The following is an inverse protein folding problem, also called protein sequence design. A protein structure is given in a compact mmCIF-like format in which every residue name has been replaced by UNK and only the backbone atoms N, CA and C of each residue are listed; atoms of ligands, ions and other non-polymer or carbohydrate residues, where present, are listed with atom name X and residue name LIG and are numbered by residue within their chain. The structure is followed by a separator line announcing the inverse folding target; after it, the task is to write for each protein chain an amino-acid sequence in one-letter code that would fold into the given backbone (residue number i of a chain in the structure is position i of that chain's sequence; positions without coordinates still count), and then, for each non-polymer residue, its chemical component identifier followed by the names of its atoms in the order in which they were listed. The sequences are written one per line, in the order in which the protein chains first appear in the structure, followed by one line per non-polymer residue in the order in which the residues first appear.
data_IF_327245043246
#
_entry.id   IF_327245043246
#
_cell.length_a   1.000
_cell.length_b   1.000
_cell.length_c   1.000
_cell.angle_alpha   90.00
_cell.angle_beta   90.00
_cell.angle_gamma   90.00
#
_symmetry.space_group_name_H-M   'P 1'
#
loop_
_entity.id
_entity.type
_entity.pdbx_description
1 polymer ?
#
# COMPACT_ATOMS: atom_id res chain seq x y z
N UNK A 1 7.95 0.10 -18.01
CA UNK A 1 7.98 -0.64 -17.11
C UNK A 1 8.19 -0.92 -15.59
N UNK A 2 8.43 0.27 -14.32
CA UNK A 2 8.09 0.38 -13.75
C UNK A 2 6.58 0.71 -13.04
N UNK A 3 5.66 0.56 -13.71
CA UNK A 3 4.45 0.69 -13.76
C UNK A 3 3.63 -0.98 -13.14
N UNK A 4 4.10 -1.80 -14.10
CA UNK A 4 3.74 -2.87 -13.82
C UNK A 4 4.77 -4.15 -12.35
N UNK A 5 5.71 -3.29 -12.24
CA UNK A 5 6.65 -3.76 -11.02
C UNK A 5 5.90 -3.00 -10.00
N UNK A 6 4.92 -2.16 -9.82
CA UNK A 6 4.84 -1.19 -8.68
C UNK A 6 3.25 -2.60 -8.45
N UNK A 7 2.60 -2.13 -9.67
CA UNK A 7 1.18 -2.84 -9.48
C UNK A 7 1.73 -4.29 -8.78
N UNK A 8 2.50 -5.33 -9.37
CA UNK A 8 3.21 -6.33 -8.68
C UNK A 8 3.59 -6.44 -7.40
N UNK A 9 4.14 -5.37 -6.76
CA UNK A 9 4.89 -5.03 -5.85
C UNK A 9 3.38 -4.75 -4.33
N UNK A 10 2.52 -4.18 -5.31
CA UNK A 10 1.22 -3.99 -4.32
C UNK A 10 0.41 -5.58 -4.60
N UNK A 11 0.44 -6.09 -5.45
CA UNK A 11 -0.30 -7.77 -5.02
C UNK A 11 0.33 -8.17 -4.21
N UNK A 12 1.33 -8.16 -4.00
CA UNK A 12 2.72 -9.39 -3.23
C UNK A 12 2.36 -8.35 -1.58
N UNK A 13 1.99 -7.43 -1.75
CA UNK A 13 1.50 -6.48 0.08
C UNK A 13 0.49 -7.02 -0.02
N UNK A 14 -0.45 -6.74 -0.77
CA UNK A 14 -1.76 -7.50 -0.29
C UNK A 14 -1.47 -9.30 0.30
N UNK A 15 -0.97 -9.78 -0.42
CA UNK A 15 -1.34 -10.90 -0.39
C UNK A 15 -0.30 -11.41 1.06
N UNK A 16 0.81 -10.42 1.56
CA UNK A 16 1.75 -10.44 2.63
C UNK A 16 0.35 -10.02 4.00
N UNK A 17 -0.59 -9.12 3.97
CA UNK A 17 -1.67 -8.36 4.74
C UNK A 17 -2.43 -9.60 4.82
N UNK A 18 -3.02 -10.07 4.09
CA UNK A 18 -3.78 -11.49 4.34
C UNK A 18 -3.54 -12.15 4.84
N UNK A 19 -2.48 -13.05 4.63
CA UNK A 19 -1.57 -13.95 5.32
C UNK A 19 -1.50 -13.67 6.47
N UNK A 20 -1.03 -12.16 7.00
CA UNK A 20 -0.33 -11.72 8.33
C UNK A 20 -2.61 -11.87 9.05
N UNK A 21 -3.07 -11.56 8.93
CA UNK A 21 -4.91 -11.05 9.49
C UNK A 21 -4.91 -12.76 9.45
N UNK A 22 -5.10 -13.85 8.68
CA UNK A 22 -5.28 -15.10 8.71
C UNK A 22 -4.36 -15.51 9.94
N UNK A 23 -3.12 -15.32 10.29
CA UNK A 23 -2.34 -15.69 11.51
C UNK A 23 -3.23 -15.07 12.55
N UNK A 24 -3.11 -14.07 12.60
CA UNK A 24 -4.14 -12.60 13.78
C UNK A 24 -4.99 -13.12 13.86
N UNK A 25 -6.07 -13.70 13.16
CA UNK A 25 -7.73 -14.44 13.50
C UNK A 25 -7.39 -15.70 14.01
N UNK A 26 -6.31 -16.81 13.91
CA UNK A 26 -6.04 -17.84 14.93
C UNK A 26 -5.26 -18.10 16.04
N UNK A 27 -5.13 -16.40 16.40
CA UNK A 27 -3.73 -16.44 17.49
C UNK A 27 -4.54 -16.46 18.83
N UNK A 28 -4.41 -16.73 19.93
CA UNK A 28 -5.01 -16.84 21.29
C UNK A 28 -4.00 -15.39 21.99
N UNK A 29 -5.00 -14.95 22.66
CA UNK A 29 -4.45 -13.55 23.29
C UNK A 29 -3.52 -13.65 24.33
N UNK A 30 -2.71 -12.68 24.79
CA UNK A 30 -2.31 -11.57 23.99
C UNK A 30 -0.80 -10.75 23.21
N UNK A 31 0.27 -12.13 23.87
CA UNK A 31 1.52 -11.68 23.24
C UNK A 31 1.34 -11.96 21.63
N UNK A 32 2.67 -10.36 21.14
CA UNK A 32 2.66 -10.72 19.89
C UNK A 32 1.66 -10.36 18.58
N UNK A 33 0.26 -9.99 19.35
CA UNK A 33 -1.20 -9.44 18.71
C UNK A 33 -0.92 -8.00 18.46
N UNK A 34 -0.42 -7.20 19.48
CA UNK A 34 0.13 -6.14 18.56
C UNK A 34 0.39 -5.70 17.52
N UNK A 35 1.86 -6.63 18.26
CA UNK A 35 3.61 -6.42 16.68
C UNK A 35 2.63 -6.68 15.40
N UNK A 36 1.72 -7.72 15.27
CA UNK A 36 1.01 -8.50 14.03
C UNK A 36 -0.07 -7.23 13.69
N UNK A 37 -0.58 -6.84 14.15
CA UNK A 37 -1.75 -5.85 14.12
C UNK A 37 -1.03 -4.46 13.61
N UNK A 38 0.62 -3.93 14.15
CA UNK A 38 1.29 -3.04 13.68
C UNK A 38 1.55 -3.17 12.78
N UNK A 39 2.29 -4.95 11.81
CA UNK A 39 2.89 -4.88 10.99
C UNK A 39 2.12 -4.91 9.84
N UNK A 40 0.37 -5.41 9.91
CA UNK A 40 -1.03 -5.35 9.14
C UNK A 40 -1.08 -3.95 8.81
N UNK A 41 -1.06 -2.55 9.50
CA UNK A 41 -0.73 -1.70 9.34
C UNK A 41 -0.15 -0.95 8.57
N UNK A 42 0.89 -1.20 9.10
CA UNK A 42 2.40 -0.62 8.38
C UNK A 42 1.97 -1.00 6.50
N UNK A 43 1.74 -2.53 6.20
CA UNK A 43 1.53 -2.56 4.83
C UNK A 43 0.68 -1.71 4.14
N UNK A 44 -0.88 -2.06 4.53
CA UNK A 44 -1.79 -1.02 4.27
C UNK A 44 -1.14 0.25 3.87
N UNK A 45 -0.64 1.15 5.13
CA UNK A 45 -0.21 2.25 4.99
C UNK A 45 0.36 2.36 3.50
N UNK A 46 1.48 1.54 3.75
CA UNK A 46 2.48 1.54 2.20
C UNK A 46 1.91 1.36 1.01
N UNK A 47 0.45 0.40 1.04
CA UNK A 47 -0.02 0.49 -0.18
C UNK A 47 -0.57 1.72 -0.52
N UNK A 48 -1.28 2.40 0.46
CA UNK A 48 -2.27 3.55 0.10
C UNK A 48 -1.24 4.39 -0.70
N UNK A 49 -0.09 4.73 0.17
CA UNK A 49 1.43 5.67 -0.56
C UNK A 49 1.52 5.53 -1.91
N UNK A 50 1.59 3.88 -1.63
CA UNK A 50 1.77 3.30 -3.27
C UNK A 50 0.93 3.80 -4.63
N UNK A 51 -0.43 3.14 -4.18
CA UNK A 51 -1.52 3.78 -4.99
C UNK A 51 -1.67 4.88 -5.34
N UNK A 52 -1.28 6.29 -4.46
CA UNK A 52 -1.72 7.47 -4.43
C UNK A 52 -0.66 7.71 -5.39
N UNK A 53 0.72 7.37 -5.47
CA UNK A 53 1.59 7.32 -6.05
C UNK A 53 1.53 7.14 -7.39
N UNK A 54 0.84 6.25 -7.69
CA UNK A 54 0.97 5.70 -9.11
C UNK A 54 -0.36 6.81 -10.00
N UNK A 55 -1.80 6.83 -8.87
CA UNK A 55 -2.61 7.90 -9.35
C UNK A 55 -2.28 9.14 -10.03
N UNK A 56 -0.98 9.70 -9.30
CA UNK A 56 -0.60 11.29 -9.63
C UNK A 56 0.32 10.87 -10.52
N UNK A 57 0.99 9.57 -11.40
CA UNK A 57 2.01 9.30 -12.41
C UNK A 57 0.99 8.99 -13.55
N UNK A 58 -0.44 8.68 -13.23
CA UNK A 58 -1.29 8.58 -14.56
C UNK A 58 -1.65 9.40 -15.02
N UNK A 59 -2.50 10.49 -13.92
CA UNK A 59 -2.88 11.70 -14.14
C UNK A 59 -1.47 12.45 -13.70
N UNK A 60 -0.44 12.83 -14.48
CA UNK A 60 0.01 14.28 -14.36
C UNK A 60 -1.03 15.52 -14.53
N UNK A 61 -1.29 15.90 -13.30
CA UNK A 61 -1.84 17.36 -13.46
C UNK A 61 -1.44 18.49 -14.10
N UNK A 62 -2.16 18.23 -15.22
CA UNK A 62 -2.04 19.22 -16.33
C UNK A 62 -2.11 20.68 -15.14
N UNK A 63 -0.65 20.90 -14.87
CA UNK A 63 -1.11 23.07 -14.70
C UNK A 63 -0.99 23.32 -15.90
N UNK A 64 -2.29 23.31 -16.18
CA UNK A 64 -2.67 24.45 -17.26
C UNK A 64 -2.88 25.44 -16.28
N UNK A 65 -1.51 26.90 -16.71
CA UNK A 65 -1.38 28.10 -16.28
C UNK A 65 0.11 28.62 -16.53
N UNK A 66 0.51 28.37 -17.83
CA UNK A 66 1.55 29.04 -18.46
C UNK A 66 0.59 30.39 -18.92
N UNK A 67 0.10 31.21 -18.72
CA UNK A 67 -0.15 32.45 -18.90
C UNK A 67 0.77 33.71 -19.03
N UNK A 68 1.66 33.23 -19.93
CA UNK A 68 2.33 33.94 -20.56
C UNK A 68 2.16 34.96 -21.24
N UNK A 69 2.09 36.38 -21.57
CA UNK A 69 2.12 37.37 -22.15
C UNK A 69 0.51 37.89 -21.94
#
# INVERSE_FOLDING_TARGET
MVKRQLEEACVLLQDAADDLESVLSGMPMPAGRADLNEAIGTIMETLRLVASAHARLEHPQIHGGALAD
#
